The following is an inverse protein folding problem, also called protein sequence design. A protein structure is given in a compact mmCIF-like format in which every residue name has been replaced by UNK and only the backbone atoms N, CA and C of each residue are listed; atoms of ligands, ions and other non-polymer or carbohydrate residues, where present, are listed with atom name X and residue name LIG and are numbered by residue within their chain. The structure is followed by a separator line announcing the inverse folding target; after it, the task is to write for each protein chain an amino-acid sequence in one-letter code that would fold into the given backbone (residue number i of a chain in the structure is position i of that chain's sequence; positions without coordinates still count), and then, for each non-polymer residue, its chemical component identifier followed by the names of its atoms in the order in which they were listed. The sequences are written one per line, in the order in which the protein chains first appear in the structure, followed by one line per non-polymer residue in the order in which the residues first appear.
data_IF_290275905265
#
_entry.id   IF_290275905265
#
_cell.length_a   1.000
_cell.length_b   1.000
_cell.length_c   1.000
_cell.angle_alpha   90.00
_cell.angle_beta   90.00
_cell.angle_gamma   90.00
#
_symmetry.space_group_name_H-M   'P 1'
#
loop_
_entity.id
_entity.type
_entity.pdbx_description
1 polymer ?
#
# COMPACT_ATOMS: atom_id res chain seq x y z
N UNK A 1 -12.49 -26.71 -3.67
CA UNK A 1 -12.42 -25.44 -4.37
C UNK A 1 -11.33 -25.30 -5.69
N UNK A 2 -12.37 -25.23 -7.01
CA UNK A 2 -11.62 -25.70 -7.84
C UNK A 2 -11.81 -23.51 -8.99
N UNK A 3 -10.54 -22.96 -8.71
CA UNK A 3 -10.67 -22.04 -10.13
C UNK A 3 -11.05 -22.56 -11.45
N UNK A 4 -11.40 -22.04 -12.26
CA UNK A 4 -11.61 -22.37 -13.80
C UNK A 4 -10.37 -22.21 -14.12
N UNK A 5 -9.72 -22.67 -15.79
CA UNK A 5 -8.96 -22.26 -16.51
C UNK A 5 -9.15 -20.83 -16.89
N UNK A 6 -10.22 -20.30 -17.18
CA UNK A 6 -10.89 -18.65 -17.22
C UNK A 6 -10.39 -18.05 -16.21
N UNK A 7 -10.83 -18.48 -15.03
CA UNK A 7 -10.81 -17.60 -13.93
C UNK A 7 -8.94 -17.55 -13.93
N UNK A 8 -8.14 -18.01 -13.84
CA UNK A 8 -6.37 -18.53 -13.67
C UNK A 8 -6.22 -17.11 -15.09
N UNK A 9 -6.82 -17.12 -15.89
CA UNK A 9 -6.14 -16.55 -17.18
C UNK A 9 -6.48 -15.28 -17.01
N UNK A 10 -7.73 -14.63 -16.70
CA UNK A 10 -8.46 -13.75 -16.08
C UNK A 10 -7.44 -13.12 -14.64
N UNK A 11 -6.94 -13.81 -13.92
CA UNK A 11 -6.37 -13.60 -12.87
C UNK A 11 -4.88 -13.11 -13.19
N UNK A 12 -4.14 -13.80 -14.13
CA UNK A 12 -3.05 -13.53 -14.35
C UNK A 12 -2.61 -12.30 -15.67
N UNK A 13 -4.08 -12.17 -16.19
CA UNK A 13 -4.11 -10.78 -17.29
C UNK A 13 -4.58 -9.75 -15.87
N UNK A 14 -5.48 -9.58 -14.94
CA UNK A 14 -5.17 -8.86 -14.03
C UNK A 14 -4.02 -8.41 -12.85
N UNK A 15 -3.49 -9.16 -12.89
CA UNK A 15 -1.94 -9.27 -12.24
C UNK A 15 -1.37 -7.97 -12.70
N UNK A 16 -1.12 -8.31 -14.17
CA UNK A 16 -0.17 -8.01 -15.55
C UNK A 16 -0.61 -6.44 -15.27
N UNK A 17 -1.79 -5.55 -15.45
CA UNK A 17 -2.06 -4.53 -15.28
C UNK A 17 -1.74 -4.05 -13.81
N UNK A 18 -1.99 -4.55 -12.72
CA UNK A 18 -1.53 -4.34 -11.39
C UNK A 18 -0.35 -3.87 -11.70
N UNK A 19 -0.06 -4.70 -12.06
CA UNK A 19 1.96 -4.14 -12.10
C UNK A 19 2.70 -3.23 -12.78
N UNK A 20 1.07 -2.63 -13.56
CA UNK A 20 1.83 -1.01 -14.14
C UNK A 20 1.34 -0.09 -12.98
N UNK A 21 2.38 1.20 -13.62
CA UNK A 21 2.57 2.16 -12.23
C UNK A 21 1.38 3.15 -13.43
N UNK A 22 0.38 3.64 -12.31
CA UNK A 22 -1.19 4.03 -12.54
C UNK A 22 -0.98 5.29 -11.64
N UNK A 23 -1.67 6.37 -12.06
CA UNK A 23 -2.32 7.54 -11.28
C UNK A 23 -3.16 7.19 -10.36
N UNK A 24 -3.93 6.68 -11.39
CA UNK A 24 -5.79 6.61 -11.24
C UNK A 24 -5.59 4.83 -9.61
N UNK A 25 -6.31 5.17 -9.06
CA UNK A 25 -6.63 3.86 -7.82
C UNK A 25 -7.37 2.75 -9.27
N UNK A 26 -7.73 2.02 -8.51
CA UNK A 26 -8.48 0.32 -8.94
C UNK A 26 -9.94 0.85 -9.52
N UNK A 27 -10.28 1.53 -9.09
CA UNK A 27 -11.81 1.79 -9.56
C UNK A 27 -12.32 2.99 -10.77
N UNK A 28 -11.06 3.62 -10.94
CA UNK A 28 -10.79 4.47 -11.74
C UNK A 28 -9.96 4.17 -13.13
N UNK A 29 -10.30 2.59 -13.33
CA UNK A 29 -8.95 1.92 -14.48
C UNK A 29 -10.13 0.98 -14.71
N UNK A 30 -11.32 1.60 -15.83
CA UNK A 30 -12.42 0.32 -16.96
C UNK A 30 -11.95 -0.40 -17.16
N UNK A 31 -10.59 -1.15 -17.41
CA UNK A 31 -9.95 -2.09 -18.59
C UNK A 31 -9.92 -3.00 -16.72
N UNK A 32 -9.62 -3.07 -15.69
CA UNK A 32 -9.48 -3.71 -14.41
C UNK A 32 -10.67 -4.07 -13.85
N UNK A 33 -11.43 -3.25 -13.60
CA UNK A 33 -13.07 -3.17 -12.54
C UNK A 33 -13.48 -3.85 -13.76
N UNK A 34 -13.98 -3.72 -14.94
CA UNK A 34 -14.61 -4.65 -15.76
C UNK A 34 -14.23 -6.11 -15.94
N UNK A 35 -13.14 -6.61 -15.92
CA UNK A 35 -12.50 -7.52 -15.46
C UNK A 35 -13.06 -8.38 -14.11
N UNK A 36 -12.51 -7.75 -13.24
CA UNK A 36 -12.83 -7.75 -11.99
C UNK A 36 -14.68 -8.23 -11.69
N UNK A 37 -15.11 -7.74 -11.92
CA UNK A 37 -16.81 -7.58 -12.22
C UNK A 37 -16.99 -8.52 -12.76
N UNK A 38 -16.29 -8.79 -14.10
CA UNK A 38 -16.78 -10.41 -14.44
C UNK A 38 -16.46 -11.28 -14.12
N UNK A 39 -14.89 -11.14 -13.34
CA UNK A 39 -14.67 -12.63 -12.61
C UNK A 39 -15.32 -12.73 -11.04
N UNK A 40 -16.07 -11.56 -10.55
CA UNK A 40 -16.76 -12.16 -9.28
C UNK A 40 -18.22 -11.97 -9.58
N UNK A 41 -18.59 -11.79 -10.62
CA UNK A 41 -19.99 -11.23 -10.78
C UNK A 41 -20.60 -10.03 -9.90
N UNK A 42 -20.00 -9.15 -9.62
CA UNK A 42 -20.16 -7.84 -9.35
C UNK A 42 -20.60 -7.22 -10.21
N UNK A 43 -21.39 -5.68 -10.23
CA UNK A 43 -21.72 -4.77 -11.06
C UNK A 43 -21.32 -3.20 -10.10
N UNK A 44 -21.22 -3.31 -8.89
CA UNK A 44 -20.38 -2.02 -8.34
C UNK A 44 -19.28 -2.78 -7.39
N UNK A 45 -18.35 -1.82 -7.88
CA UNK A 45 -16.83 -1.21 -6.85
C UNK A 45 -16.82 -0.25 -6.22
N UNK A 46 -16.75 0.31 -5.07
CA UNK A 46 -16.74 1.57 -4.21
C UNK A 46 -15.00 1.05 -3.48
N UNK A 47 -14.21 2.11 -3.40
CA UNK A 47 -13.31 2.53 -2.86
C UNK A 47 -13.58 3.77 -1.64
N UNK A 48 -13.38 3.26 -0.59
CA UNK A 48 -13.50 4.22 0.77
C UNK A 48 -11.91 4.63 0.69
N UNK A 49 -11.33 5.76 1.35
CA UNK A 49 -9.90 6.33 2.09
C UNK A 49 -10.57 6.43 3.26
N UNK A 50 -9.65 5.91 4.10
CA UNK A 50 -10.52 6.60 5.86
C UNK A 50 -8.71 6.78 6.48
N UNK A 51 -9.01 7.66 7.10
CA UNK A 51 -8.07 8.56 7.99
C UNK A 51 -8.36 7.77 9.48
N UNK A 52 -7.30 8.42 10.56
CA UNK A 52 -7.91 7.76 12.28
C UNK A 52 -7.77 6.29 12.49
N UNK A 53 -7.42 5.14 11.51
CA UNK A 53 -7.12 4.02 12.14
C UNK A 53 -9.10 3.73 11.44
N UNK A 54 -9.52 4.14 10.22
CA UNK A 54 -10.96 3.49 9.88
C UNK A 54 -12.10 4.27 10.75
N UNK A 55 -11.77 5.26 11.30
CA UNK A 55 -12.64 6.06 11.96
C UNK A 55 -13.37 7.25 10.99
N UNK A 56 -12.77 7.94 10.21
CA UNK A 56 -12.91 9.12 9.25
C UNK A 56 -12.76 8.62 7.79
N UNK A 57 -14.06 8.64 7.21
CA UNK A 57 -13.68 8.56 5.39
C UNK A 57 -13.50 9.67 4.56
N UNK A 58 -12.47 10.09 4.21
CA UNK A 58 -12.06 11.26 3.25
C UNK A 58 -12.38 11.24 1.85
N UNK A 59 -12.06 10.36 1.37
CA UNK A 59 -12.52 10.43 -0.24
C UNK A 59 -13.43 8.83 -0.45
N UNK A 60 -14.21 8.77 -1.34
CA UNK A 60 -15.59 7.69 -1.68
C UNK A 60 -15.47 7.58 -3.14
N UNK A 61 -15.06 6.95 -4.13
CA UNK A 61 -14.92 6.57 -5.17
C UNK A 61 -15.77 5.47 -5.63
N UNK A 62 -16.62 5.11 -6.40
CA UNK A 62 -17.36 4.31 -7.22
C UNK A 62 -17.87 3.98 -8.63
N UNK A 63 -17.46 2.67 -9.09
CA UNK A 63 -17.80 2.68 -10.03
C UNK A 63 -18.86 1.72 -10.00
N UNK A 64 -19.21 1.83 -11.22
CA UNK A 64 -21.23 0.98 -11.77
C UNK A 64 -22.05 1.76 -10.81
N UNK A 65 -22.06 2.98 -10.34
CA UNK A 65 -22.98 3.51 -9.73
C UNK A 65 -22.92 5.32 -10.36
N UNK A 66 -23.80 5.90 -9.76
CA UNK A 66 -23.84 7.35 -10.04
C UNK A 66 -22.49 8.11 -8.42
N UNK A 67 -22.14 9.24 -9.34
CA UNK A 67 -21.13 10.17 -8.15
C UNK A 67 -22.07 10.85 -6.84
N UNK A 68 -23.46 11.08 -7.75
CA UNK A 68 -24.25 11.23 -6.48
C UNK A 68 -24.01 10.82 -4.84
N UNK A 69 -24.28 9.41 -4.85
CA UNK A 69 -24.58 8.28 -4.31
C UNK A 69 -22.74 8.16 -3.26
N UNK A 70 -21.56 9.30 -3.38
CA UNK A 70 -20.73 8.62 -2.99
C UNK A 70 -20.83 9.97 -1.80
N UNK A 71 -21.32 11.54 -2.55
CA UNK A 71 -21.72 12.61 -1.75
C UNK A 71 -22.81 11.99 -0.26
N UNK A 72 -23.77 11.71 -0.75
CA UNK A 72 -24.82 10.83 0.46
C UNK A 72 -24.40 10.47 1.51
N UNK A 73 -23.45 9.21 0.79
CA UNK A 73 -22.85 8.04 1.82
C UNK A 73 -22.08 9.11 2.79
N UNK A 74 -21.30 10.11 1.90
CA UNK A 74 -19.84 11.02 2.92
C UNK A 74 -21.14 12.23 3.70
N UNK A 75 -22.21 12.44 3.59
CA UNK A 75 -23.15 13.42 4.55
C UNK A 75 -23.95 12.75 5.44
N UNK A 76 -24.23 11.51 5.25
CA UNK A 76 -24.98 10.69 6.60
C UNK A 76 -24.82 9.07 6.54
N UNK A 77 -24.85 8.56 5.13
CA UNK A 77 -24.60 6.98 5.59
C UNK A 77 -23.13 6.52 6.08
N UNK A 78 -22.56 6.91 6.24
CA UNK A 78 -21.20 6.12 6.78
C UNK A 78 -21.33 6.26 8.37
N UNK A 79 -22.15 7.31 9.02
CA UNK A 79 -22.42 7.33 10.04
C UNK A 79 -23.65 6.53 10.82
N UNK A 80 -24.44 5.78 10.14
CA UNK A 80 -24.78 4.62 10.34
C UNK A 80 -25.02 3.44 9.74
N UNK A 81 -23.81 3.49 8.92
CA UNK A 81 -23.47 2.35 8.09
C UNK A 81 -23.21 0.96 9.38
N UNK A 82 -23.75 0.21 9.37
CA UNK A 82 -23.41 -1.03 10.46
C UNK A 82 -22.45 -2.37 10.01
N UNK A 83 -22.03 -2.26 8.56
CA UNK A 83 -20.96 -2.36 8.06
C UNK A 83 -19.57 -2.11 8.60
N UNK A 84 -19.09 -0.88 8.04
CA UNK A 84 -17.63 0.30 8.31
C UNK A 84 -17.32 -0.67 9.63
N UNK A 85 -17.65 -0.45 10.64
CA UNK A 85 -16.86 -0.94 12.34
C UNK A 85 -16.90 -2.30 12.10
N UNK A 86 -17.65 -3.63 11.73
CA UNK A 86 -17.39 -4.59 11.70
C UNK A 86 -16.05 -5.46 10.61
N UNK A 87 -15.93 -4.28 10.13
CA UNK A 87 -14.74 -4.68 8.91
C UNK A 87 -13.24 -4.50 9.64
N UNK A 88 -13.32 -2.71 10.76
CA UNK A 88 -12.26 -2.52 11.15
C UNK A 88 -11.76 -3.57 12.03
N UNK A 89 -9.92 -3.34 11.40
CA UNK A 89 -9.15 -4.19 12.18
C UNK A 89 -8.48 -5.36 11.22
N UNK A 90 -10.06 -5.88 10.12
CA UNK A 90 -9.54 -7.03 9.58
C UNK A 90 -8.82 -7.24 8.23
N UNK A 91 -8.10 -7.28 8.27
CA UNK A 91 -7.00 -7.06 6.36
C UNK A 91 -7.47 -8.02 5.21
N UNK A 92 -8.20 -9.38 5.91
CA UNK A 92 -8.16 -10.15 4.35
C UNK A 92 -9.75 -9.83 4.08
N UNK A 93 -9.85 -10.60 2.67
CA UNK A 93 -10.98 -10.56 2.02
C UNK A 93 -12.35 -11.08 2.85
N UNK A 94 -13.25 -10.91 2.63
CA UNK A 94 -14.42 -11.04 3.63
C UNK A 94 -15.59 -11.08 3.20
N UNK A 95 -16.65 -12.00 3.69
CA UNK A 95 -17.76 -12.24 3.05
C UNK A 95 -18.75 -11.25 4.26
N UNK A 96 -19.57 -10.33 3.16
CA UNK A 96 -20.31 -9.79 4.32
C UNK A 96 -21.18 -10.11 4.86
N UNK A 97 -22.16 -11.18 4.38
CA UNK A 97 -23.21 -11.87 5.06
C UNK A 97 -22.74 -12.93 5.86
N UNK A 98 -21.15 -13.15 6.09
CA UNK A 98 -20.57 -13.63 7.36
C UNK A 98 -20.16 -12.78 8.45
N UNK A 99 -20.01 -11.28 8.49
CA UNK A 99 -20.24 -10.38 9.42
C UNK A 99 -21.48 -10.15 10.11
N UNK A 100 -22.40 -9.57 8.85
CA UNK A 100 -23.87 -8.84 9.34
C UNK A 100 -24.93 -10.00 8.63
N UNK A 101 -25.53 -10.80 9.96
CA UNK A 101 -26.87 -11.18 8.83
C UNK A 101 -27.73 -10.60 8.17
N UNK A 102 -28.17 -11.32 7.33
CA UNK A 102 -29.25 -10.56 6.20
C UNK A 102 -30.43 -9.82 6.53
N UNK A 103 -30.82 -10.72 7.53
CA UNK A 103 -32.48 -9.75 8.52
C UNK A 103 -31.95 -9.16 9.14
N UNK A 104 -30.71 -8.45 9.70
CA UNK A 104 -29.97 -7.85 10.95
C UNK A 104 -30.22 -6.60 9.69
N UNK A 105 -29.18 -6.83 8.69
CA UNK A 105 -29.06 -5.37 8.16
C UNK A 105 -30.37 -4.79 6.84
N UNK A 106 -31.14 -5.85 6.81
CA UNK A 106 -32.33 -5.23 6.12
C UNK A 106 -33.17 -4.62 6.74
N UNK A 107 -33.15 -4.47 8.08
CA UNK A 107 -33.59 -3.76 9.64
C UNK A 107 -33.02 -1.75 9.75
N UNK A 108 -32.08 -1.95 9.24
CA UNK A 108 -31.04 -0.99 8.93
C UNK A 108 -31.67 0.33 8.38
N UNK A 109 -31.82 1.55 8.64
CA UNK A 109 -32.19 2.47 7.77
C UNK A 109 -30.85 2.33 6.55
N UNK A 110 -29.13 2.41 6.73
CA UNK A 110 -28.51 1.69 5.97
C UNK A 110 -28.77 0.79 4.79
N UNK A 111 -29.93 0.22 5.10
CA UNK A 111 -29.91 -1.03 3.84
C UNK A 111 -31.53 -0.38 3.26
N UNK A 112 -32.25 0.27 4.45
CA UNK A 112 -33.60 0.66 3.37
C UNK A 112 -33.51 1.82 2.48
N UNK A 113 -32.64 3.00 2.79
CA UNK A 113 -32.63 4.15 2.38
C UNK A 113 -31.93 4.81 1.40
N UNK A 114 -30.81 3.65 1.88
CA UNK A 114 -29.46 3.67 0.84
C UNK A 114 -28.88 2.18 0.13
N UNK A 115 -28.48 0.95 0.11
CA UNK A 115 -28.43 0.19 -0.25
C UNK A 115 -29.59 -0.21 -1.46
N UNK A 116 -31.09 -0.13 -0.77
CA UNK A 116 -31.56 -0.54 -1.89
C UNK A 116 -32.46 0.52 -2.81
N UNK A 117 -31.97 1.14 -2.04
CA UNK A 117 -32.01 2.86 -3.64
C UNK A 117 -31.32 3.27 -4.42
N UNK A 118 -30.22 2.56 -4.08
CA UNK A 118 -28.60 2.37 -5.14
C UNK A 118 -28.88 0.98 -5.60
N UNK A 119 -29.72 -0.08 -5.48
CA UNK A 119 -29.69 -1.30 -5.89
C UNK A 119 -27.91 -1.98 -5.52
N UNK A 120 -27.56 -1.75 -4.63
CA UNK A 120 -26.70 -2.35 -3.92
C UNK A 120 -26.54 -3.42 -2.53
N UNK A 121 -26.60 -5.01 -3.55
CA UNK A 121 -26.73 -5.80 -2.69
C UNK A 121 -24.81 -6.07 -1.86
N UNK A 122 -24.35 -5.94 -0.75
CA UNK A 122 -23.20 -6.26 -0.28
C UNK A 122 -22.66 -7.73 -0.54
N UNK A 123 -21.87 -7.70 -1.00
CA UNK A 123 -20.94 -9.46 -1.43
C UNK A 123 -19.63 -9.40 -0.49
N UNK A 124 -18.76 -8.99 -0.91
CA UNK A 124 -17.15 -8.52 -0.44
C UNK A 124 -16.61 -7.35 0.08
N UNK A 125 -15.96 -7.54 1.09
CA UNK A 125 -14.95 -6.64 1.16
C UNK A 125 -13.55 -7.04 1.87
N UNK A 126 -12.73 -5.88 1.35
CA UNK A 126 -11.24 -6.02 1.52
C UNK A 126 -10.46 -4.73 2.13
N UNK A 127 -9.79 -4.49 2.98
CA UNK A 127 -9.04 -3.56 3.20
C UNK A 127 -7.43 -3.73 2.46
N UNK A 128 -6.87 -2.56 1.95
CA UNK A 128 -5.54 -2.38 1.91
C UNK A 128 -4.82 -1.32 2.68
N UNK A 129 -4.00 -1.77 3.59
CA UNK A 129 -3.34 -0.65 4.42
C UNK A 129 -2.34 0.10 3.85
N UNK A 130 -1.55 0.94 3.24
CA UNK A 130 0.04 1.74 3.39
C UNK A 130 0.71 2.01 4.01
N UNK A 131 1.91 2.31 4.26
CA UNK A 131 2.97 2.68 4.67
C UNK A 131 2.26 3.69 5.98
N UNK A 132 1.64 4.35 5.41
CA UNK A 132 1.27 5.92 6.50
C UNK A 132 -0.21 5.56 7.32
N UNK A 133 -0.57 4.06 7.19
CA UNK A 133 -1.57 3.76 7.99
C UNK A 133 -2.84 4.62 7.82
N UNK A 134 -3.36 4.41 6.21
CA UNK A 134 -4.39 5.19 5.12
C UNK A 134 -4.77 3.60 4.80
N UNK A 135 -6.10 3.69 5.45
CA UNK A 135 -6.95 2.58 5.20
C UNK A 135 -7.65 2.60 3.89
N UNK A 136 -7.41 2.00 2.74
CA UNK A 136 -8.10 1.55 1.33
C UNK A 136 -9.48 0.39 1.50
N UNK A 137 -10.73 0.78 1.73
CA UNK A 137 -11.64 -0.22 2.14
C UNK A 137 -12.04 -0.21 0.18
N UNK A 138 -11.97 -1.68 0.05
CA UNK A 138 -13.04 -2.43 -1.16
C UNK A 138 -14.25 -2.84 -0.74
N UNK A 139 -15.39 -2.35 -1.71
CA UNK A 139 -16.62 -2.74 -1.41
C UNK A 139 -17.36 -3.75 -2.93
N UNK A 140 -17.81 -4.52 -2.83
CA UNK A 140 -17.82 -5.06 -4.08
C UNK A 140 -19.16 -5.74 -3.42
N UNK A 141 -19.97 -5.28 -4.62
CA UNK A 141 -21.55 -6.12 -4.66
C UNK A 141 -22.27 -5.61 -6.02
N UNK A 142 -23.25 -6.12 -5.61
CA UNK A 142 -24.47 -6.13 -7.06
C UNK A 142 -25.90 -5.86 -6.69
N UNK A 143 -26.21 -5.68 -7.97
CA UNK A 143 -27.59 -5.19 -8.12
C UNK A 143 -28.50 -6.33 -7.82
N UNK A 144 -28.15 -7.50 -8.79
CA UNK A 144 -29.33 -8.72 -8.22
C UNK A 144 -29.30 -9.35 -7.16
N UNK A 145 -30.22 -9.17 -6.43
CA UNK A 145 -30.19 -9.71 -4.93
C UNK A 145 -30.34 -11.27 -4.68
N UNK A 146 -30.47 -12.28 -6.16
CA UNK A 146 -29.95 -13.58 -6.03
C UNK A 146 -28.97 -13.61 -6.25
N UNK A 147 -27.75 -12.60 -6.35
CA UNK A 147 -26.22 -13.19 -6.55
C UNK A 147 -25.93 -13.51 -5.24
N UNK A 148 -24.85 -14.88 -5.04
CA UNK A 148 -24.37 -14.97 -3.88
C UNK A 148 -22.74 -15.17 -4.14
N UNK A 149 -22.15 -15.28 -2.79
CA UNK A 149 -20.65 -14.87 -2.74
C UNK A 149 -20.48 -15.76 -1.70
N UNK A 150 -19.23 -16.60 -2.38
CA UNK A 150 -18.56 -17.70 -1.99
C UNK A 150 -17.01 -17.59 -1.24
N UNK A 151 -16.63 -18.73 -1.25
CA UNK A 151 -15.12 -18.72 -0.84
C UNK A 151 -14.55 -18.93 -1.94
N UNK A 152 -14.90 -19.15 -3.54
CA UNK A 152 -14.58 -18.82 -4.33
C UNK A 152 -13.87 -17.55 -5.03
N UNK A 153 -15.38 -16.51 -4.72
CA UNK A 153 -15.04 -14.89 -4.59
C UNK A 153 -13.58 -14.44 -3.86
N UNK A 154 -13.85 -14.70 -2.70
CA UNK A 154 -12.91 -14.59 -1.63
C UNK A 154 -11.44 -15.01 -1.44
N UNK A 155 -11.33 -16.45 -2.22
CA UNK A 155 -10.18 -16.43 -2.47
C UNK A 155 -9.51 -15.94 -4.57
N UNK A 156 -10.33 -15.22 -4.84
CA UNK A 156 -9.95 -14.82 -5.72
C UNK A 156 -9.49 -13.50 -5.64
N UNK A 157 -10.07 -12.61 -4.59
CA UNK A 157 -9.61 -11.09 -3.83
C UNK A 157 -8.64 -11.52 -3.34
N UNK A 158 -8.23 -12.39 -2.41
CA UNK A 158 -7.27 -13.14 -1.19
C UNK A 158 -5.52 -13.13 -2.67
N UNK A 159 -5.60 -13.37 -3.61
CA UNK A 159 -4.71 -13.63 -4.60
C UNK A 159 -4.54 -12.55 -5.21
N UNK A 160 -5.91 -11.46 -5.94
CA UNK A 160 -5.06 -10.00 -6.06
C UNK A 160 -4.79 -9.57 -4.73
N UNK A 161 -4.98 -9.58 -4.08
CA UNK A 161 -4.62 -8.54 -2.72
C UNK A 161 -2.96 -8.18 -2.34
N UNK A 162 -1.71 -9.26 -2.82
CA UNK A 162 -0.65 -8.36 -2.45
C UNK A 162 -0.35 -7.67 -3.70
N UNK A 163 -1.31 -8.09 -5.04
CA UNK A 163 -0.84 -7.57 -6.67
C UNK A 163 -1.82 -5.66 -6.39
N UNK A 164 -2.59 -6.02 -5.74
CA UNK A 164 -3.60 -4.57 -5.61
C UNK A 164 -2.86 -3.34 -4.44
N UNK A 165 -2.33 -4.41 -3.19
CA UNK A 165 -1.12 -3.55 -2.46
C UNK A 165 0.10 -3.06 -2.88
N UNK A 166 0.71 -3.87 -3.86
CA UNK A 166 1.79 -3.22 -4.84
C UNK A 166 1.13 -2.17 -5.78
N UNK A 167 0.07 -2.44 -6.91
CA UNK A 167 -0.32 -1.27 -7.26
C UNK A 167 -0.56 0.05 -6.67
N UNK A 168 -0.83 -0.17 -5.22
CA UNK A 168 -1.20 1.04 -4.29
C UNK A 168 0.04 1.45 -4.22
N UNK A 169 1.13 1.44 -3.78
CA UNK A 169 2.04 1.82 -3.65
C UNK A 169 2.85 2.05 -4.66
N UNK A 170 2.74 1.85 -5.58
CA UNK A 170 3.22 1.79 -6.77
C UNK A 170 2.84 3.67 -7.01
N UNK A 171 1.26 3.76 -6.87
CA UNK A 171 0.14 5.10 -7.17
C UNK A 171 0.92 6.17 -6.02
N UNK A 172 1.16 5.26 -5.28
CA UNK A 172 1.62 6.16 -3.97
C UNK A 172 3.28 7.35 -4.51
N UNK A 173 4.12 6.09 -5.04
CA UNK A 173 5.41 6.84 -5.21
C UNK A 173 4.91 7.98 -6.21
N UNK A 174 4.26 7.20 -7.67
CA UNK A 174 4.38 8.35 -8.73
C UNK A 174 3.45 9.44 -7.98
N UNK A 175 2.58 9.82 -7.41
CA UNK A 175 1.56 10.88 -6.98
C UNK A 175 3.12 11.86 -5.73
N UNK A 176 3.83 10.88 -5.41
CA UNK A 176 4.58 11.95 -4.68
C UNK A 176 5.87 12.59 -4.93
N UNK A 177 6.04 12.06 -6.65
CA UNK A 177 7.41 12.41 -7.42
C UNK A 177 6.18 13.71 -8.29
N UNK A 178 5.42 14.51 -8.26
CA UNK A 178 4.61 15.67 -8.64
C UNK A 178 5.29 16.87 -8.31
N UNK A 179 6.41 16.88 -7.72
CA UNK A 179 7.01 17.98 -7.00
C UNK A 179 7.67 18.31 -8.50
N UNK A 180 7.01 19.91 -9.04
CA UNK A 180 7.51 20.22 -10.40
C UNK A 180 8.97 20.22 -10.71
N UNK A 181 10.17 20.14 -10.19
CA UNK A 181 11.36 20.47 -10.40
C UNK A 181 12.63 19.75 -10.66
N UNK A 182 11.83 18.48 -10.77
CA UNK A 182 13.36 17.18 -11.03
C UNK A 182 12.34 16.25 -12.05
N UNK A 183 14.03 15.12 -12.89
CA UNK A 183 13.89 14.02 -13.35
C UNK A 183 13.63 12.72 -12.38
N UNK A 184 14.32 12.76 -11.43
CA UNK A 184 14.63 11.64 -10.46
C UNK A 184 13.66 11.38 -9.62
N UNK A 185 13.43 10.08 -9.55
CA UNK A 185 12.14 9.39 -8.86
C UNK A 185 12.39 9.56 -7.09
N UNK A 186 12.24 10.00 -6.10
CA UNK A 186 12.51 10.72 -4.29
C UNK A 186 12.00 9.40 -4.11
N UNK A 187 12.64 8.08 -4.57
CA UNK A 187 13.02 6.99 -3.71
C UNK A 187 13.66 6.01 -4.56
N UNK A 188 14.61 5.65 -3.92
CA UNK A 188 15.72 4.11 -4.48
C UNK A 188 15.09 3.07 -4.98
N UNK A 189 15.44 3.20 -6.37
CA UNK A 189 14.83 2.68 -7.44
C UNK A 189 15.77 1.41 -7.99
N UNK A 190 15.77 -0.01 -8.74
CA UNK A 190 16.21 -0.64 -9.37
C UNK A 190 15.56 -0.94 -10.69
N UNK A 191 16.53 -0.82 -11.43
CA UNK A 191 15.98 -1.16 -13.02
C UNK A 191 16.54 -2.37 -12.97
N UNK A 192 15.62 -3.67 -13.64
CA UNK A 192 15.88 -5.16 -13.29
C UNK A 192 15.96 -6.18 -14.78
N UNK A 193 17.07 -6.13 -15.48
CA UNK A 193 17.23 -6.52 -16.49
C UNK A 193 17.24 -8.36 -16.20
N UNK A 194 16.67 -9.10 -16.95
CA UNK A 194 17.24 -10.54 -17.06
C UNK A 194 18.18 -10.69 -17.45
N UNK A 195 19.03 -9.67 -18.58
CA UNK A 195 20.43 -9.86 -18.90
C UNK A 195 21.37 -9.15 -18.32
N UNK A 196 21.06 -8.44 -17.25
CA UNK A 196 22.07 -7.33 -17.12
C UNK A 196 22.26 -7.40 -15.26
N UNK A 197 23.14 -7.15 -14.61
CA UNK A 197 22.88 -6.83 -13.21
C UNK A 197 21.96 -5.68 -13.00
N UNK A 198 21.14 -5.49 -11.56
CA UNK A 198 20.40 -4.35 -11.21
C UNK A 198 20.88 -3.10 -11.16
N UNK A 199 20.62 -2.33 -11.99
CA UNK A 199 21.01 -1.03 -11.84
C UNK A 199 19.89 -0.46 -11.10
N UNK A 200 20.90 0.67 -10.18
CA UNK A 200 20.39 1.36 -9.27
C UNK A 200 20.26 2.73 -9.66
N UNK A 201 18.99 3.53 -9.62
CA UNK A 201 19.42 4.89 -9.39
C UNK A 201 20.16 5.75 -8.37
N UNK A 202 20.73 7.15 -8.06
CA UNK A 202 21.02 7.75 -7.19
C UNK A 202 21.06 7.42 -5.61
N UNK A 203 19.79 7.74 -5.50
CA UNK A 203 19.07 6.87 -4.50
C UNK A 203 19.29 5.94 -4.13
N UNK A 204 19.30 4.93 -4.70
CA UNK A 204 19.69 3.13 -4.52
C UNK A 204 21.50 3.48 -4.04
N UNK A 205 21.95 4.10 -4.78
CA UNK A 205 23.77 4.02 -4.50
C UNK A 205 23.93 4.49 -3.39
N UNK A 206 23.16 5.74 -2.58
CA UNK A 206 23.12 6.55 -1.71
C UNK A 206 22.74 5.55 -0.15
N UNK A 207 21.78 4.48 -0.59
CA UNK A 207 21.21 3.97 0.35
C UNK A 207 21.99 2.58 0.34
N UNK A 208 23.22 2.02 -0.74
CA UNK A 208 23.41 0.46 -0.49
C UNK A 208 25.08 1.33 -0.51
N UNK A 209 25.65 2.66 -0.36
CA UNK A 209 26.57 3.00 0.47
C UNK A 209 27.17 2.64 1.63
N UNK A 210 25.59 2.83 2.48
CA UNK A 210 25.43 2.66 3.84
C UNK A 210 25.54 1.04 4.66
N UNK A 211 25.06 0.06 3.43
CA UNK A 211 25.10 -1.17 4.31
C UNK A 211 26.49 -2.40 4.08
N UNK A 212 26.41 -2.73 4.86
CA UNK A 212 27.40 -4.31 5.18
C UNK A 212 27.60 -5.24 3.78
N UNK A 213 28.08 -6.36 3.55
CA UNK A 213 28.32 -7.07 2.46
C UNK A 213 26.96 -7.63 2.53
N UNK A 214 26.59 -8.40 3.95
CA UNK A 214 25.42 -9.43 3.95
C UNK A 214 24.18 -8.45 3.68
N UNK A 215 23.77 -7.27 4.33
CA UNK A 215 22.53 -6.86 3.59
C UNK A 215 22.56 -6.26 2.03
N UNK A 216 23.92 -6.27 1.33
CA UNK A 216 24.08 -5.87 0.06
C UNK A 216 23.38 -7.09 -0.84
N UNK A 217 24.13 -8.13 -0.63
CA UNK A 217 23.71 -9.70 -0.29
C UNK A 217 22.53 -10.19 -1.06
N UNK A 218 21.51 -10.13 0.54
CA UNK A 218 20.40 -9.91 0.93
C UNK A 218 19.93 -9.08 -0.36
N UNK A 219 19.60 -8.30 -0.65
CA UNK A 219 19.20 -6.86 -1.47
C UNK A 219 19.08 -7.37 -2.64
N UNK A 220 20.18 -7.72 -2.86
CA UNK A 220 20.88 -8.09 -4.46
C UNK A 220 20.21 -9.37 -4.99
N UNK A 221 19.67 -10.24 -4.00
CA UNK A 221 19.69 -12.14 -3.76
C UNK A 221 17.99 -11.22 -4.42
N UNK A 222 17.41 -11.01 -3.47
CA UNK A 222 15.50 -10.90 -4.35
C UNK A 222 15.17 -10.03 -5.10
N UNK A 223 16.41 -9.04 -5.63
CA UNK A 223 16.14 -7.92 -6.81
C UNK A 223 16.42 -9.33 -8.10
N UNK A 224 17.62 -9.94 -7.80
CA UNK A 224 17.75 -10.79 -9.06
C UNK A 224 16.58 -12.23 -9.00
N UNK A 225 15.83 -12.35 -7.58
CA UNK A 225 14.97 -13.52 -7.97
C UNK A 225 13.57 -12.63 -8.79
N UNK A 226 13.30 -11.59 -8.57
CA UNK A 226 12.08 -10.50 -9.07
C UNK A 226 12.85 -10.34 -10.82
N UNK A 227 13.79 -10.21 -11.06
CA UNK A 227 14.61 -10.47 -12.52
C UNK A 227 14.13 -11.70 -13.22
N UNK A 228 14.36 -12.89 -12.17
CA UNK A 228 13.84 -14.33 -13.18
C UNK A 228 12.88 -14.53 -13.30
N UNK A 229 11.86 -14.93 -12.16
CA UNK A 229 10.96 -15.29 -11.72
C UNK A 229 9.66 -14.25 -11.63
N UNK A 230 9.81 -12.76 -11.82
CA UNK A 230 8.78 -12.03 -11.26
C UNK A 230 8.59 -11.43 -9.97
N UNK A 231 7.55 -11.05 -9.68
CA UNK A 231 7.01 -10.45 -8.20
C UNK A 231 6.11 -11.93 -7.64
N UNK A 232 6.76 -11.73 -6.38
CA UNK A 232 6.75 -13.16 -5.27
C UNK A 232 5.91 -12.16 -4.80
N UNK A 233 4.79 -13.08 -3.63
CA UNK A 233 4.24 -12.38 -2.40
C UNK A 233 5.00 -11.69 -1.17
N UNK A 234 4.74 -10.67 -0.91
CA UNK A 234 5.68 -10.49 0.41
C UNK A 234 6.94 -9.39 0.54
N UNK A 235 7.34 -9.23 -0.76
CA UNK A 235 8.31 -8.52 -0.85
C UNK A 235 9.07 -6.84 0.02
N UNK A 236 9.46 -7.89 0.83
CA UNK A 236 9.88 -6.67 1.89
C UNK A 236 11.43 -6.74 2.00
N UNK A 237 12.54 -5.82 2.95
CA UNK A 237 13.72 -5.84 3.06
C UNK A 237 14.04 -4.82 3.77
N UNK A 238 14.49 -5.42 4.98
CA UNK A 238 14.79 -4.44 5.94
C UNK A 238 13.99 -3.05 5.85
N UNK A 239 12.80 -3.06 6.54
CA UNK A 239 12.22 -1.98 6.80
C UNK A 239 11.49 -1.47 5.08
N UNK A 240 11.82 -2.09 4.53
CA UNK A 240 11.66 -1.06 3.12
C UNK A 240 10.70 -2.54 2.74
N UNK A 241 9.51 -2.09 1.76
CA UNK A 241 8.76 -2.71 0.65
C UNK A 241 9.53 -2.38 -0.59
N UNK A 242 9.12 -3.87 -1.46
CA UNK A 242 10.09 -4.09 -2.70
C UNK A 242 8.66 -3.27 -3.43
N UNK A 243 8.29 -2.51 -4.26
CA UNK A 243 7.19 -2.05 -5.32
C UNK A 243 7.69 -2.23 -6.43
N UNK A 244 7.15 -3.76 -7.11
CA UNK A 244 7.55 -4.11 -8.42
C UNK A 244 6.52 -3.19 -9.49
N UNK A 245 7.10 -2.40 -10.52
CA UNK A 245 6.18 -1.76 -11.63
C UNK A 245 6.96 -3.02 -12.38
N UNK A 246 6.38 -3.57 -13.61
CA UNK A 246 6.02 -4.00 -15.18
C UNK A 246 5.88 -2.86 -16.04
N UNK A 247 7.45 -2.55 -16.72
CA UNK A 247 6.94 -2.03 -17.98
C UNK A 247 7.89 -2.54 -18.95
N UNK A 248 7.63 -1.87 -20.07
CA UNK A 248 8.53 -2.32 -21.50
C UNK A 248 9.54 -1.67 -21.67
N UNK A 249 10.95 -1.89 -22.08
CA UNK A 249 11.98 -1.11 -22.67
C UNK A 249 11.67 -0.28 -23.81
N UNK A 250 12.24 0.22 -24.30
CA UNK A 250 12.90 0.87 -26.34
C UNK A 250 12.33 -0.29 -26.65
N UNK A 251 13.00 -1.78 -26.72
CA UNK A 251 12.51 -2.45 -27.94
C UNK A 251 11.35 -3.38 -27.50
N UNK A 252 10.62 -3.18 -26.78
CA UNK A 252 9.38 -3.42 -26.66
C UNK A 252 9.27 -4.94 -25.50
N UNK A 253 10.75 -5.13 -25.26
CA UNK A 253 11.05 -6.29 -23.86
C UNK A 253 10.47 -5.90 -22.98
N UNK A 254 9.49 -6.82 -21.98
CA UNK A 254 9.75 -6.36 -20.55
C UNK A 254 10.76 -6.43 -19.44
N UNK A 255 10.37 -5.39 -18.38
CA UNK A 255 11.38 -5.14 -17.78
C UNK A 255 10.72 -5.08 -16.53
N UNK A 256 11.63 -5.27 -15.13
CA UNK A 256 10.82 -4.89 -13.66
C UNK A 256 11.45 -3.67 -13.54
N UNK A 257 10.58 -2.30 -12.50
CA UNK A 257 11.61 -1.78 -11.99
C UNK A 257 11.17 -1.51 -10.65
N UNK A 258 11.90 -1.68 -9.70
CA UNK A 258 11.64 -1.42 -8.24
C UNK A 258 12.00 -1.17 -7.27
N UNK A 259 10.98 -0.58 -6.67
CA UNK A 259 11.13 0.63 -5.89
C UNK A 259 11.21 0.65 -4.66
N UNK A 260 11.94 1.23 -3.58
CA UNK A 260 11.56 0.69 -2.14
C UNK A 260 11.60 1.44 -1.47
N UNK A 261 10.07 1.51 -0.60
CA UNK A 261 9.08 2.48 0.00
C UNK A 261 9.63 2.17 1.63
N UNK A 262 9.94 3.04 2.17
CA UNK A 262 10.06 2.44 3.92
C UNK A 262 8.21 2.20 3.75
N UNK A 263 8.46 1.22 4.86
CA UNK A 263 7.16 0.16 5.37
C UNK A 263 6.09 1.12 6.50
N UNK A 264 7.06 2.16 7.47
CA UNK A 264 6.49 2.50 8.53
C UNK A 264 7.32 3.95 8.70
N UNK A 265 5.98 4.88 8.66
CA UNK A 265 6.78 6.44 8.79
C UNK A 265 7.22 6.54 10.11
N UNK A 266 8.25 6.55 10.26
CA UNK A 266 8.89 7.15 11.40
C UNK A 266 10.07 5.64 11.54
N UNK A 267 9.88 5.14 11.27
CA UNK A 267 10.67 3.53 11.05
C UNK A 267 12.18 4.21 10.20
N UNK A 268 13.89 3.84 10.43
CA UNK A 268 14.55 4.14 10.39
C UNK A 268 15.27 4.00 8.78
N UNK A 269 14.42 3.11 8.03
CA UNK A 269 14.34 3.51 6.36
C UNK A 269 13.42 4.17 5.84
N UNK A 270 12.36 4.67 6.84
CA UNK A 270 11.51 6.07 6.06
C UNK A 270 12.58 7.04 6.38
N UNK A 271 12.92 7.68 7.76
CA UNK A 271 14.31 8.45 7.66
C UNK A 271 15.63 8.15 6.35
N UNK A 272 15.95 7.09 6.46
CA UNK A 272 17.15 6.71 5.43
C UNK A 272 16.35 7.36 4.08
N UNK A 273 14.98 7.32 3.64
CA UNK A 273 14.57 7.99 2.26
C UNK A 273 14.50 8.79 2.15
N UNK A 274 13.86 9.52 3.11
CA UNK A 274 13.90 11.17 3.40
C UNK A 274 14.50 12.27 3.35
N UNK A 275 15.89 12.01 4.27
CA UNK A 275 16.51 12.84 4.53
C UNK A 275 17.96 12.42 4.37
N UNK A 276 18.61 10.98 3.18
CA UNK A 276 19.60 10.67 2.96
C UNK A 276 20.49 10.28 4.46
N UNK A 277 19.97 9.91 5.20
CA UNK A 277 20.44 9.33 6.89
C UNK A 277 20.92 7.85 6.08
N UNK A 278 22.43 7.52 6.71
CA UNK A 278 22.97 6.40 6.79
C UNK A 278 21.86 4.94 7.84
N UNK A 279 22.27 4.19 7.32
CA UNK A 279 21.52 2.90 8.23
C UNK A 279 21.51 2.82 9.49
N UNK A 280 22.71 3.44 10.03
CA UNK A 280 22.82 3.69 11.66
C UNK A 280 22.29 4.92 11.96
N UNK A 281 22.58 5.45 11.13
CA UNK A 281 22.05 7.22 11.70
C UNK A 281 20.36 6.88 11.26
N UNK A 282 19.73 6.20 10.79
CA UNK A 282 18.09 5.92 10.81
C UNK A 282 17.72 4.95 11.66
N UNK A 283 18.52 4.03 12.52
CA UNK A 283 18.28 3.44 13.63
C UNK A 283 18.02 3.90 14.74
N UNK A 284 19.42 5.23 14.49
CA UNK A 284 19.30 6.09 15.68
C UNK A 284 17.99 6.94 15.97
N UNK A 285 17.90 7.53 14.18
CA UNK A 285 16.27 8.65 14.82
C UNK A 285 15.16 7.62 14.78
N UNK A 286 15.06 6.27 14.62
CA UNK A 286 13.71 5.46 15.30
C UNK A 286 14.12 5.24 16.68
N UNK A 287 14.89 5.29 17.50
CA UNK A 287 15.28 5.13 18.91
C UNK A 287 14.80 6.51 19.65
N UNK A 288 15.19 7.55 18.95
CA UNK A 288 15.11 8.91 19.46
C UNK A 288 13.63 9.43 19.17
N UNK A 289 12.72 8.79 18.15
CA UNK A 289 11.41 8.84 18.17
C UNK A 289 10.76 8.21 19.51
N UNK A 290 11.45 6.87 19.30
CA UNK A 290 11.16 6.38 20.73
C UNK A 290 10.88 7.23 22.00
N UNK A 291 11.56 8.11 22.30
CA UNK A 291 12.12 8.73 23.33
C UNK A 291 13.67 8.21 24.19
N UNK A 292 14.34 6.97 23.46
CA UNK A 292 15.25 6.47 24.36
C UNK A 292 16.37 7.58 24.53
N UNK A 293 16.99 7.85 25.93
CA UNK A 293 17.93 8.67 25.68
C UNK A 293 19.26 8.26 25.44
N UNK A 294 20.12 9.02 25.06
CA UNK A 294 21.25 8.75 24.20
C UNK A 294 22.44 7.16 25.19
N UNK A 295 22.33 6.91 25.82
CA UNK A 295 22.68 5.67 26.88
C UNK A 295 21.58 4.84 26.42
N UNK A 296 20.92 4.81 26.83
CA UNK A 296 19.73 3.71 26.19
C UNK A 296 20.12 3.22 24.62
N UNK A 297 20.24 4.23 23.49
CA UNK A 297 20.86 4.07 22.29
C UNK A 297 21.68 3.54 22.40
N UNK A 298 22.68 3.97 22.82
CA UNK A 298 24.28 3.64 22.92
C UNK A 298 24.24 1.85 22.96
N UNK A 299 23.49 1.52 24.36
CA UNK A 299 23.11 -0.05 24.59
C UNK A 299 22.32 -0.97 23.54
N UNK A 300 21.27 0.13 22.97
CA UNK A 300 20.70 -0.98 22.00
C UNK A 300 21.50 -1.38 20.72
N UNK A 301 22.24 -0.60 20.26
CA UNK A 301 23.06 -0.34 19.27
C UNK A 301 24.53 -1.66 19.66
N UNK A 302 24.96 -1.30 20.58
CA UNK A 302 26.28 -1.90 20.93
C UNK A 302 27.49 -1.13 20.80
N UNK A 303 26.92 0.25 20.58
CA UNK A 303 27.77 1.12 20.26
C UNK A 303 28.32 2.45 21.80
N UNK A 304 29.70 2.77 21.80
CA UNK A 304 29.63 3.75 22.16
C UNK A 304 28.63 5.10 22.84
N UNK A 305 28.21 5.57 23.70
CA UNK A 305 27.64 6.85 24.12
C UNK A 305 28.58 8.04 23.15
N UNK A 306 29.30 8.03 23.04
CA UNK A 306 30.21 9.49 22.65
C UNK A 306 29.71 9.05 20.76
N UNK A 307 30.01 7.76 20.34
CA UNK A 307 29.30 7.32 19.35
C UNK A 307 28.11 7.91 18.85
N UNK A 308 26.90 7.43 19.72
CA UNK A 308 25.39 7.95 19.49
C UNK A 308 25.62 9.49 19.85
N UNK A 309 26.50 10.22 20.82
CA UNK A 309 26.33 11.75 20.66
C UNK A 309 26.47 12.31 19.06
N UNK A 310 27.88 11.54 18.56
CA UNK A 310 28.23 12.25 17.11
C UNK A 310 27.07 11.99 16.20
N UNK A 311 26.58 10.90 16.03
CA UNK A 311 25.13 10.51 14.80
C UNK A 311 24.33 11.19 15.59
N UNK A 312 23.44 11.85 16.59
CA UNK A 312 22.81 12.60 16.69
C UNK A 312 23.04 14.25 16.43
N UNK A 313 24.02 14.20 16.50
CA UNK A 313 24.62 15.84 15.94
C UNK A 313 24.16 15.75 14.13
N UNK A 314 25.21 14.79 13.77
CA UNK A 314 24.76 14.82 12.49
C UNK A 314 23.31 14.62 11.94
N UNK A 315 22.82 13.83 12.64
CA UNK A 315 21.12 13.59 12.27
C UNK A 315 20.23 14.85 12.52
N UNK A 316 20.81 15.51 13.47
CA UNK A 316 19.83 17.22 13.87
C UNK A 316 20.06 17.71 12.52
N UNK A 317 21.63 17.99 12.13
CA UNK A 317 21.62 18.52 10.93
C UNK A 317 21.23 18.05 9.84
N UNK A 318 21.63 17.02 9.26
CA UNK A 318 21.04 16.68 8.34
C UNK A 318 18.91 16.74 8.38
N UNK A 319 18.51 16.25 9.05
CA UNK A 319 17.33 16.55 9.29
C UNK A 319 16.62 18.06 9.64
N UNK A 320 17.52 19.33 9.84
CA UNK A 320 17.22 21.03 9.83
C UNK A 320 16.49 21.19 11.06
N UNK A 321 16.56 19.91 12.00
CA UNK A 321 16.06 20.35 13.23
C UNK A 321 16.68 20.81 14.74
N UNK A 322 16.72 21.56 15.51
CA UNK A 322 17.32 22.07 16.59
C UNK A 322 17.50 21.14 17.40
N UNK A 323 16.59 20.45 17.97
CA UNK A 323 16.61 19.51 18.80
C UNK A 323 15.93 18.19 18.91
N UNK A 324 16.88 17.12 19.72
CA UNK A 324 15.92 15.63 19.49
C UNK A 324 14.57 15.47 19.81
N UNK A 325 14.07 16.36 20.50
CA UNK A 325 12.52 16.33 20.53
C UNK A 325 11.38 17.04 18.95
N UNK A 326 12.36 17.93 18.34
CA UNK A 326 11.23 18.15 17.00
C UNK A 326 11.68 16.54 15.97
N UNK A 327 12.21 15.75 16.32
CA UNK A 327 11.94 14.67 15.45
C UNK A 327 10.66 14.38 15.65
N UNK A 328 10.07 14.11 16.54
CA UNK A 328 8.02 13.76 16.66
C UNK A 328 7.71 14.76 15.92
N UNK A 329 7.91 16.28 15.29
CA UNK A 329 7.36 16.89 14.52
C UNK A 329 7.25 16.83 12.79
N UNK A 330 9.04 16.41 12.73
CA UNK A 330 8.81 15.84 11.06
C UNK A 330 7.75 14.73 11.12
N UNK A 331 7.85 13.46 11.64
CA UNK A 331 7.07 12.67 11.99
C UNK A 331 5.26 12.99 11.74
N UNK A 332 5.04 13.71 12.40
CA UNK A 332 3.81 13.98 12.57
C UNK A 332 3.51 14.62 11.26
N UNK A 333 4.28 15.83 10.63
CA UNK A 333 3.91 16.34 9.46
C UNK A 333 3.54 15.12 8.18
N UNK A 334 4.62 14.16 8.48
CA UNK A 334 4.74 13.43 7.22
C UNK A 334 3.38 12.37 7.47
N UNK A 335 2.39 12.62 8.46
CA UNK A 335 1.05 11.76 8.37
C UNK A 335 -0.12 12.72 7.99
N UNK A 336 -0.08 13.78 8.17
CA UNK A 336 -1.27 14.87 7.83
C UNK A 336 -1.71 14.16 6.50
#
# INVERSE_FOLDING_TARGET
MNLSLADLRTLLELTGCLHEASPHSLVERPEITQKLSALLGVDVISHIVWKDHGRTPVQTTTWGRAPDMNAEYQQHFHGVDPISPLLRSRPDALLVEGLINRKTLQRTEYFTDFLTRYKIYPGLSMYLEDSGGILLDYRLGTSDPKQTFGERERLILDLLRPHLINAQRLRSALNAHRDPTGPDADCPCFVLDPATLPQPNGKARALMAGLDTHERDTLYGLLSQIAAQGPSQGLAWCGFNLCVERCLDADGRFLYKVYLQAHTVGSGAWFQQQFDVTRREGEVCHLLLEGQSDKQIAQALGISYWTVRAHVGRILEKLGIESRSAIGTIVLAARR
#
